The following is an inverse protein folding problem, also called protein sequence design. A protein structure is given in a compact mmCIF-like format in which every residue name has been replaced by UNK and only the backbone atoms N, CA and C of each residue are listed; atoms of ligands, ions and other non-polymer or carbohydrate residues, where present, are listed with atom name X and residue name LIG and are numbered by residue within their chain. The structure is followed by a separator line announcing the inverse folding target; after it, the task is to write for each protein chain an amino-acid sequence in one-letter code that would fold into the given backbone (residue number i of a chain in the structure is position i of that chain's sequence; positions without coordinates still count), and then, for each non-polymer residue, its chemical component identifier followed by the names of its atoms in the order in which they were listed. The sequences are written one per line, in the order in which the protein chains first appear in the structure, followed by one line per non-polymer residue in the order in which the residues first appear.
data_IF_985458102558
#
_entry.id   IF_985458102558
#
_cell.length_a   1.000
_cell.length_b   1.000
_cell.length_c   1.000
_cell.angle_alpha   90.00
_cell.angle_beta   90.00
_cell.angle_gamma   90.00
#
_symmetry.space_group_name_H-M   'P 1'
#
loop_
_entity.id
_entity.type
_entity.pdbx_description
1 polymer ?
#
# COMPACT_ATOMS: atom_id res chain seq x y z
N UNK A 1 -0.39 -4.27 -35.48
CA UNK A 1 -2.23 -4.72 -34.25
C UNK A 1 -1.56 -5.68 -33.32
N UNK A 2 -2.46 -5.55 -32.32
CA UNK A 2 -2.21 -6.17 -30.94
C UNK A 2 -3.41 -7.03 -31.45
N UNK A 3 -2.73 -8.91 -31.23
CA UNK A 3 -3.40 -9.78 -31.01
C UNK A 3 -4.90 -9.57 -30.05
N UNK A 4 -5.88 -10.17 -30.69
CA UNK A 4 -7.29 -10.45 -29.67
C UNK A 4 -6.75 -10.79 -28.25
N UNK A 5 -7.05 -10.62 -27.08
CA UNK A 5 -6.62 -10.53 -25.64
C UNK A 5 -7.09 -12.20 -25.65
N UNK A 6 -7.94 -12.67 -25.94
CA UNK A 6 -8.74 -14.10 -25.71
C UNK A 6 -7.70 -15.11 -26.65
N UNK A 7 -6.95 -14.55 -27.27
CA UNK A 7 -5.97 -15.48 -28.30
C UNK A 7 -4.68 -15.49 -27.95
N UNK A 8 -4.43 -14.34 -27.14
CA UNK A 8 -3.02 -14.24 -26.44
C UNK A 8 -3.17 -15.02 -25.37
N UNK A 9 -4.25 -15.16 -24.37
CA UNK A 9 -4.67 -15.97 -23.49
C UNK A 9 -4.60 -17.57 -23.85
N UNK A 10 -5.13 -18.10 -25.17
CA UNK A 10 -5.21 -19.41 -25.75
C UNK A 10 -3.83 -19.45 -25.75
N UNK A 11 -2.96 -18.74 -26.33
CA UNK A 11 -1.67 -19.01 -26.84
C UNK A 11 -0.47 -19.35 -25.73
N UNK A 12 -0.87 -18.04 -24.35
CA UNK A 12 0.37 -18.69 -23.28
C UNK A 12 0.03 -19.77 -22.40
N UNK A 13 -1.22 -19.88 -22.63
CA UNK A 13 -1.44 -21.87 -22.12
C UNK A 13 -1.01 -23.17 -22.86
N UNK A 14 -0.42 -22.98 -23.89
CA UNK A 14 0.22 -22.93 -24.63
C UNK A 14 1.78 -24.50 -24.57
N UNK A 15 1.67 -25.91 -24.33
CA UNK A 15 2.85 -26.31 -23.77
C UNK A 15 4.00 -25.84 -24.74
N UNK A 16 4.44 -25.37 -25.62
CA UNK A 16 5.61 -25.23 -25.95
C UNK A 16 5.67 -23.70 -26.12
N UNK A 17 5.16 -22.65 -25.81
CA UNK A 17 5.16 -21.74 -25.08
C UNK A 17 5.77 -21.51 -23.82
N UNK A 18 5.38 -22.37 -22.81
CA UNK A 18 5.86 -22.80 -20.97
C UNK A 18 6.90 -23.30 -21.26
N UNK A 19 7.58 -24.23 -22.17
CA UNK A 19 8.37 -24.76 -22.55
C UNK A 19 9.76 -23.96 -22.31
N UNK A 20 9.50 -22.77 -23.86
CA UNK A 20 10.21 -21.84 -23.85
C UNK A 20 10.34 -21.09 -23.46
N UNK A 21 9.20 -20.51 -22.48
CA UNK A 21 9.56 -19.16 -21.01
C UNK A 21 10.42 -20.37 -20.52
N UNK A 22 10.32 -21.05 -19.73
CA UNK A 22 10.46 -21.84 -18.83
C UNK A 22 12.07 -21.73 -19.01
N UNK A 23 12.69 -21.95 -20.47
CA UNK A 23 14.01 -22.32 -20.61
C UNK A 23 14.50 -20.94 -20.54
N UNK A 24 13.67 -19.56 -21.10
CA UNK A 24 13.99 -18.49 -20.79
C UNK A 24 14.54 -17.79 -19.47
N UNK A 25 13.75 -18.45 -18.55
CA UNK A 25 13.91 -17.43 -17.50
C UNK A 25 14.83 -18.33 -16.87
N UNK A 26 15.45 -19.81 -16.88
CA UNK A 26 16.24 -20.27 -16.43
C UNK A 26 17.61 -20.32 -16.64
N UNK A 27 17.57 -18.75 -17.69
CA UNK A 27 18.87 -18.29 -17.89
C UNK A 27 19.53 -17.43 -16.43
N UNK A 28 20.62 -17.48 -16.41
CA UNK A 28 21.44 -17.13 -14.93
C UNK A 28 21.70 -15.67 -14.78
N UNK A 29 21.43 -14.86 -16.21
CA UNK A 29 21.33 -13.50 -16.45
C UNK A 29 19.83 -12.83 -15.51
N UNK A 30 18.66 -13.43 -16.45
CA UNK A 30 17.01 -12.52 -15.44
C UNK A 30 17.43 -13.29 -13.83
N UNK A 31 17.94 -14.53 -13.97
CA UNK A 31 18.05 -15.17 -12.49
C UNK A 31 18.81 -13.87 -11.41
N UNK A 32 19.61 -13.39 -11.60
CA UNK A 32 20.72 -12.70 -11.37
C UNK A 32 20.27 -11.41 -10.84
N UNK A 33 19.77 -10.77 -11.81
CA UNK A 33 19.08 -9.60 -12.16
C UNK A 33 17.58 -10.11 -10.49
N UNK A 34 16.70 -10.34 -10.57
CA UNK A 34 15.76 -10.76 -9.75
C UNK A 34 16.33 -10.89 -8.73
N UNK A 35 17.64 -11.63 -8.01
CA UNK A 35 17.82 -12.12 -6.85
C UNK A 35 18.52 -10.32 -6.30
N UNK A 36 19.25 -10.01 -7.29
CA UNK A 36 19.65 -8.84 -6.74
C UNK A 36 18.93 -7.75 -6.41
N UNK A 37 17.72 -7.48 -7.17
CA UNK A 37 16.27 -6.92 -6.76
C UNK A 37 15.98 -7.08 -5.36
N UNK A 38 15.41 -8.43 -5.13
CA UNK A 38 15.22 -8.73 -3.78
C UNK A 38 16.28 -8.19 -2.94
N UNK A 39 17.29 -8.59 -2.66
CA UNK A 39 18.32 -8.62 -2.29
C UNK A 39 18.48 -6.52 -1.69
N UNK A 40 18.57 -5.73 -2.99
CA UNK A 40 18.67 -4.31 -2.80
C UNK A 40 17.22 -4.22 -1.73
N UNK A 41 16.11 -4.58 -2.55
CA UNK A 41 14.85 -4.11 -1.73
C UNK A 41 14.77 -4.39 -0.33
N UNK A 42 15.11 -5.56 0.07
CA UNK A 42 14.99 -5.99 1.81
C UNK A 42 15.74 -4.95 2.70
N UNK A 43 16.96 -4.82 1.87
CA UNK A 43 18.07 -4.21 2.31
C UNK A 43 17.59 -2.41 2.72
N UNK A 44 16.84 -1.98 1.26
CA UNK A 44 16.43 -0.63 1.95
C UNK A 44 15.23 -0.78 2.98
N UNK A 45 13.87 -1.92 3.01
CA UNK A 45 12.89 -1.46 3.64
C UNK A 45 13.60 -1.78 5.37
N UNK A 46 14.44 -2.01 5.34
CA UNK A 46 15.19 -2.77 6.77
C UNK A 46 15.75 -1.54 7.18
N UNK A 47 16.95 -1.01 6.60
CA UNK A 47 17.35 0.58 6.57
C UNK A 47 16.61 1.44 7.00
N UNK A 48 15.23 1.93 5.78
CA UNK A 48 14.61 2.52 5.83
C UNK A 48 13.65 2.80 7.49
N UNK A 49 13.31 0.98 7.78
CA UNK A 49 12.75 1.07 8.93
C UNK A 49 13.24 1.56 10.16
N UNK A 50 14.80 1.08 10.48
CA UNK A 50 15.74 1.59 11.35
C UNK A 50 16.61 3.09 11.21
N UNK A 51 16.27 3.62 10.14
CA UNK A 51 16.80 4.72 9.95
C UNK A 51 15.70 6.11 10.44
N UNK A 52 14.40 5.76 9.99
CA UNK A 52 13.33 6.31 10.34
C UNK A 52 13.10 6.27 11.48
N UNK A 53 12.44 5.41 11.92
CA UNK A 53 12.70 5.48 13.93
C UNK A 53 13.71 6.33 14.88
N UNK A 54 15.17 5.90 14.21
CA UNK A 54 15.99 6.77 14.40
C UNK A 54 15.92 8.33 14.57
N UNK A 55 15.59 8.73 13.51
CA UNK A 55 14.84 10.26 13.16
C UNK A 55 13.41 10.17 13.77
N UNK A 56 12.66 9.55 14.26
CA UNK A 56 11.44 10.20 15.25
C UNK A 56 12.36 10.20 16.76
N UNK A 57 12.77 9.43 17.09
CA UNK A 57 13.48 9.56 18.19
C UNK A 57 14.19 10.84 18.36
N UNK A 58 15.35 11.17 17.68
CA UNK A 58 15.78 12.61 17.43
C UNK A 58 14.92 13.80 17.20
N UNK A 59 13.67 13.39 16.87
CA UNK A 59 13.20 14.65 16.78
C UNK A 59 12.12 14.69 17.55
N UNK A 60 11.41 13.88 18.67
CA UNK A 60 10.95 13.71 19.77
C UNK A 60 11.80 12.93 21.05
N UNK A 61 12.52 14.02 21.48
CA UNK A 61 13.11 13.26 22.73
C UNK A 61 12.15 13.18 24.00
N UNK A 62 11.85 12.22 24.41
CA UNK A 62 10.57 12.01 25.57
C UNK A 62 11.91 12.68 26.51
N UNK A 63 12.67 12.96 26.45
CA UNK A 63 13.25 13.23 27.51
C UNK A 63 12.91 15.25 28.31
N UNK A 64 12.12 16.08 27.50
CA UNK A 64 12.20 17.18 27.44
C UNK A 64 10.27 17.93 27.79
N UNK A 65 9.99 17.04 28.46
CA UNK A 65 8.24 17.44 28.41
C UNK A 65 8.25 17.75 29.61
N UNK A 66 9.19 17.41 30.39
CA UNK A 66 8.93 18.01 32.07
C UNK A 66 9.75 19.15 32.52
N UNK A 67 10.79 19.85 31.88
CA UNK A 67 11.14 21.20 32.42
C UNK A 67 10.93 22.38 31.60
N UNK A 68 10.20 23.39 32.50
CA UNK A 68 9.86 24.56 31.68
C UNK A 68 10.91 25.36 31.06
N UNK A 69 10.00 25.64 29.79
CA UNK A 69 10.77 27.04 28.84
C UNK A 69 11.98 26.86 28.18
N UNK A 70 12.57 25.28 27.72
CA UNK A 70 12.91 25.28 27.24
C UNK A 70 13.55 25.52 25.73
N UNK A 71 14.32 25.91 24.90
CA UNK A 71 14.29 26.65 23.66
C UNK A 71 14.53 24.77 22.81
N UNK A 72 13.45 24.84 21.44
CA UNK A 72 13.68 23.54 20.69
C UNK A 72 15.65 23.03 20.56
N UNK A 73 14.83 21.72 20.39
CA UNK A 73 16.69 21.18 19.99
C UNK A 73 17.05 21.88 18.79
N UNK A 74 18.55 21.94 18.83
CA UNK A 74 19.07 22.87 17.47
C UNK A 74 18.95 21.42 16.06
N UNK A 75 18.74 22.32 15.29
CA UNK A 75 18.52 21.76 14.12
C UNK A 75 19.78 20.79 13.81
N UNK A 76 20.91 21.02 13.72
CA UNK A 76 21.91 20.17 13.70
C UNK A 76 22.33 18.88 14.82
N UNK A 77 21.35 18.27 15.79
CA UNK A 77 20.76 17.39 16.88
C UNK A 77 19.78 16.39 15.91
N UNK A 78 18.91 16.55 15.31
CA UNK A 78 18.32 16.45 14.42
C UNK A 78 18.43 15.08 13.82
N UNK A 79 19.42 15.64 12.75
CA UNK A 79 20.24 14.79 11.69
C UNK A 79 20.03 14.15 11.90
N UNK A 80 20.22 12.86 10.99
CA UNK A 80 20.57 11.28 11.02
C UNK A 80 22.01 11.37 10.00
N UNK A 81 23.17 10.63 10.96
CA UNK A 81 24.64 10.14 10.24
C UNK A 81 24.38 9.98 8.73
N UNK A 82 24.89 10.69 8.11
CA UNK A 82 25.29 10.42 6.75
C UNK A 82 25.70 8.60 6.48
N UNK A 83 26.44 7.58 7.25
CA UNK A 83 26.64 6.92 7.54
C UNK A 83 25.96 5.36 7.19
N UNK A 84 24.66 5.92 8.32
CA UNK A 84 23.43 5.01 8.88
C UNK A 84 22.51 5.44 7.44
N UNK A 85 22.31 6.14 6.66
CA UNK A 85 21.97 6.56 4.75
C UNK A 85 22.53 5.96 4.01
N UNK A 86 23.79 5.55 3.73
CA UNK A 86 24.26 5.17 2.92
C UNK A 86 23.71 3.58 2.35
N UNK A 87 22.87 2.98 2.74
CA UNK A 87 22.32 1.63 2.04
C UNK A 87 21.30 2.44 1.31
N UNK A 88 20.41 3.30 1.79
CA UNK A 88 19.42 3.79 1.00
C UNK A 88 19.55 4.35 0.05
N UNK A 89 20.76 5.23 -0.05
CA UNK A 89 21.21 6.09 -1.21
C UNK A 89 21.74 4.72 -2.40
N UNK A 90 22.80 3.95 -1.57
CA UNK A 90 22.85 3.19 -2.87
C UNK A 90 22.15 2.10 -3.55
N UNK A 91 20.55 1.67 -3.04
CA UNK A 91 19.52 1.39 -2.96
C UNK A 91 18.81 2.17 -3.87
N UNK A 92 18.40 3.33 -3.36
CA UNK A 92 17.80 4.11 -4.59
C UNK A 92 18.46 4.63 -5.53
N UNK A 93 20.10 4.65 -5.62
CA UNK A 93 20.65 4.81 -7.12
C UNK A 93 20.59 2.97 -7.82
N UNK A 94 20.73 2.15 -7.32
CA UNK A 94 20.62 0.93 -7.90
C UNK A 94 19.36 0.74 -8.88
N UNK A 95 17.63 1.54 -7.91
CA UNK A 95 16.64 1.11 -8.57
C UNK A 95 16.47 2.38 -9.89
N UNK A 96 16.82 3.12 -9.42
CA UNK A 96 16.75 4.88 -10.53
C UNK A 96 17.47 4.15 -12.14
N UNK A 97 18.96 3.49 -11.72
CA UNK A 97 19.52 3.20 -13.01
C UNK A 97 18.81 1.78 -13.45
N UNK A 98 17.95 0.96 -13.16
CA UNK A 98 17.24 -0.08 -13.43
C UNK A 98 16.28 0.79 -14.24
N UNK A 99 15.08 1.45 -13.81
CA UNK A 99 13.90 1.95 -13.95
C UNK A 99 14.56 2.74 -15.31
N UNK A 100 15.75 3.77 -15.20
CA UNK A 100 16.16 4.27 -16.29
C UNK A 100 16.64 3.41 -17.50
N UNK A 101 16.88 2.31 -17.36
CA UNK A 101 17.52 1.45 -18.56
C UNK A 101 16.29 0.88 -18.53
N UNK A 102 15.48 0.30 -18.31
CA UNK A 102 14.24 -0.54 -18.74
C UNK A 102 13.30 0.81 -19.70
N UNK A 103 13.17 2.01 -18.76
CA UNK A 103 12.45 3.27 -19.94
C UNK A 103 13.37 3.06 -21.40
N UNK A 104 14.86 3.29 -21.06
CA UNK A 104 15.47 3.47 -22.14
C UNK A 104 15.24 2.26 -23.21
N UNK A 105 14.90 0.64 -23.19
CA UNK A 105 15.27 -0.52 -23.53
C UNK A 105 14.34 -0.33 -24.67
N UNK A 106 12.36 0.04 -23.58
CA UNK A 106 11.50 0.23 -24.04
C UNK A 106 11.06 1.62 -25.00
N UNK A 107 11.93 2.63 -24.62
CA UNK A 107 12.12 4.01 -25.94
C UNK A 107 12.39 3.52 -27.50
N UNK A 108 13.63 2.35 -27.32
CA UNK A 108 14.38 2.19 -28.36
C UNK A 108 13.25 1.30 -29.34
N UNK A 109 12.82 0.51 -28.43
CA UNK A 109 11.76 -0.53 -28.96
C UNK A 109 10.41 0.29 -29.58
N UNK A 110 10.01 1.76 -29.60
CA UNK A 110 8.91 2.05 -29.76
C UNK A 110 7.77 1.89 -29.14
N UNK A 111 8.25 0.76 -27.54
CA UNK A 111 6.96 0.72 -27.05
C UNK A 111 6.83 1.37 -26.20
N UNK A 112 7.45 2.78 -25.88
CA UNK A 112 7.32 3.69 -24.38
C UNK A 112 6.01 3.94 -24.15
N UNK A 113 4.79 4.05 -24.95
CA UNK A 113 3.64 3.87 -24.31
C UNK A 113 3.12 2.89 -23.04
N UNK A 114 3.64 1.39 -23.47
CA UNK A 114 3.14 0.01 -22.71
C UNK A 114 4.20 0.53 -21.42
N UNK A 115 5.53 1.12 -21.15
CA UNK A 115 6.19 1.80 -20.17
C UNK A 115 4.81 3.17 -19.09
N UNK A 116 4.55 3.95 -20.11
CA UNK A 116 3.81 4.95 -19.30
C UNK A 116 2.45 4.35 -18.74
N UNK A 117 1.52 3.00 -19.42
CA UNK A 117 0.47 3.10 -18.77
C UNK A 117 0.40 1.52 -17.71
N UNK A 118 1.69 1.11 -17.51
CA UNK A 118 1.81 0.06 -16.56
C UNK A 118 2.07 1.00 -15.24
N UNK A 119 1.05 0.56 -14.14
CA UNK A 119 0.87 0.73 -13.04
C UNK A 119 1.78 0.22 -12.09
N UNK A 120 2.47 -0.59 -12.11
CA UNK A 120 3.78 -0.95 -11.75
C UNK A 120 5.25 -0.13 -12.01
N UNK A 121 5.55 0.28 -13.38
CA UNK A 121 6.38 0.89 -13.44
C UNK A 121 6.44 2.08 -12.65
N UNK A 122 5.26 2.89 -12.17
CA UNK A 122 4.68 3.94 -11.60
C UNK A 122 5.11 3.75 -10.00
N UNK A 123 4.38 2.31 -9.55
CA UNK A 123 5.04 2.41 -8.04
C UNK A 123 6.50 2.18 -7.66
N UNK A 124 7.30 1.84 -8.98
CA UNK A 124 8.70 1.65 -8.39
C UNK A 124 9.31 3.49 -8.25
N UNK A 125 8.47 4.01 -9.74
CA UNK A 125 9.26 5.44 -9.47
C UNK A 125 8.88 6.25 -8.25
N UNK A 126 7.54 5.70 -7.94
CA UNK A 126 7.36 6.41 -6.79
C UNK A 126 8.10 5.96 -5.36
N UNK A 127 8.59 4.57 -5.49
CA UNK A 127 8.93 3.79 -4.40
C UNK A 127 10.66 4.68 -4.25
N UNK A 128 11.37 5.06 -5.61
CA UNK A 128 12.66 5.74 -5.44
C UNK A 128 12.75 7.10 -5.10
N UNK A 129 11.45 8.16 -5.78
CA UNK A 129 11.46 9.29 -5.01
C UNK A 129 10.85 9.55 -3.34
N UNK A 130 10.36 8.75 -3.23
CA UNK A 130 9.94 8.70 -1.78
C UNK A 130 11.24 8.61 -0.60
N UNK A 131 11.93 7.09 -1.03
CA UNK A 131 13.70 6.96 -0.42
C UNK A 131 14.02 8.03 -0.54
N UNK A 132 14.44 8.64 -1.60
CA UNK A 132 15.52 9.63 -2.16
C UNK A 132 14.71 11.20 -1.22
N UNK A 133 13.69 11.51 -1.18
CA UNK A 133 13.11 12.48 -0.46
C UNK A 133 13.43 12.28 1.14
N UNK A 134 12.76 10.99 1.73
CA UNK A 134 13.06 10.65 2.71
C UNK A 134 14.35 10.55 3.33
N UNK A 135 15.27 9.86 2.78
CA UNK A 135 16.64 10.08 2.87
C UNK A 135 17.29 11.77 3.34
N UNK A 136 16.81 12.56 2.37
CA UNK A 136 16.85 13.96 2.16
C UNK A 136 16.70 14.14 3.46
N UNK A 137 15.36 14.22 4.18
CA UNK A 137 14.93 14.72 5.29
C UNK A 137 15.62 14.23 6.12
N UNK A 138 15.94 12.95 6.39
CA UNK A 138 16.58 12.42 7.59
C UNK A 138 17.74 13.15 7.90
N UNK A 139 18.73 13.42 6.74
CA UNK A 139 19.86 13.74 6.78
C UNK A 139 19.85 15.10 7.14
N UNK A 140 18.76 16.06 6.37
CA UNK A 140 19.12 17.58 6.65
C UNK A 140 18.40 17.91 7.99
N UNK A 141 17.42 17.17 8.84
CA UNK A 141 16.66 17.56 10.03
C UNK A 141 15.49 18.02 9.90
N UNK A 142 15.28 18.61 8.95
CA UNK A 142 14.26 19.96 8.51
C UNK A 142 12.26 19.39 8.20
N UNK A 143 12.26 19.85 8.15
CA UNK A 143 10.49 19.90 8.32
C UNK A 143 9.97 20.02 9.55
N UNK A 144 8.89 19.70 9.62
CA UNK A 144 7.58 19.97 10.43
C UNK A 144 7.87 18.76 11.13
N UNK A 145 7.54 17.87 12.55
CA UNK A 145 7.96 16.77 12.85
C UNK A 145 6.55 15.85 13.10
N UNK A 146 5.50 16.51 13.01
CA UNK A 146 3.81 15.75 13.09
C UNK A 146 3.79 15.45 11.54
N UNK A 147 4.03 16.47 10.54
CA UNK A 147 4.16 15.91 9.11
C UNK A 147 4.85 14.84 8.54
N UNK A 148 6.06 14.63 9.04
CA UNK A 148 7.21 13.42 8.83
C UNK A 148 6.75 12.55 9.74
N UNK A 149 6.28 12.27 10.94
CA UNK A 149 5.66 10.98 11.11
C UNK A 149 4.60 10.47 10.40
N UNK A 150 4.06 11.57 10.30
CA UNK A 150 2.12 10.49 9.19
C UNK A 150 2.75 10.11 8.17
N UNK A 151 3.49 11.05 7.50
CA UNK A 151 4.17 10.26 6.23
C UNK A 151 5.17 9.55 6.31
N UNK A 152 6.41 9.69 6.92
CA UNK A 152 6.82 8.63 7.03
C UNK A 152 6.36 6.99 7.25
N UNK A 153 5.27 6.93 7.96
CA UNK A 153 4.34 5.98 8.19
C UNK A 153 3.84 5.35 7.09
N UNK A 154 3.04 6.38 6.56
CA UNK A 154 2.67 6.05 4.98
C UNK A 154 3.68 6.02 3.69
N UNK A 155 4.96 5.99 4.14
CA UNK A 155 5.98 5.76 2.90
C UNK A 155 6.39 4.49 3.46
N UNK A 156 5.94 4.14 4.30
CA UNK A 156 6.88 2.41 5.17
C UNK A 156 5.64 1.66 4.71
N UNK A 157 4.35 2.14 4.62
CA UNK A 157 3.00 1.50 3.53
C UNK A 157 3.62 1.08 2.12
N UNK A 158 3.93 2.65 1.54
CA UNK A 158 4.41 2.02 0.41
C UNK A 158 5.34 1.11 0.04
N UNK A 159 6.56 1.37 1.00
CA UNK A 159 7.52 0.24 0.56
C UNK A 159 7.02 -1.31 0.81
N UNK A 160 5.94 -1.26 1.77
CA UNK A 160 5.89 -2.64 1.75
C UNK A 160 4.98 -2.96 0.66
N UNK A 161 4.06 -2.17 0.32
CA UNK A 161 3.34 -2.80 -1.30
C UNK A 161 4.33 -2.83 -2.03
N UNK A 162 5.26 -2.15 -2.77
CA UNK A 162 6.15 -2.54 -3.62
C UNK A 162 7.08 -3.87 -3.19
N UNK A 163 7.19 -4.02 -2.03
CA UNK A 163 7.71 -5.57 -1.75
C UNK A 163 6.23 -6.66 -2.04
N UNK A 164 5.21 -6.37 -1.91
CA UNK A 164 4.60 -7.37 -2.01
C UNK A 164 4.20 -7.53 -3.60
N UNK A 165 3.89 -6.37 -4.32
CA UNK A 165 3.86 -6.36 -6.06
C UNK A 165 5.54 -7.25 -6.55
N UNK A 166 6.38 -6.88 -5.67
CA UNK A 166 7.90 -7.99 -6.31
C UNK A 166 7.80 -9.22 -5.92
N UNK A 167 6.99 -9.56 -4.75
CA UNK A 167 6.83 -11.32 -4.97
C UNK A 167 5.70 -11.46 -5.58
N UNK A 168 4.64 -10.65 -5.75
CA UNK A 168 4.10 -11.12 -7.04
C UNK A 168 4.66 -11.65 -8.03
N UNK A 169 5.71 -10.79 -8.35
CA UNK A 169 6.63 -11.22 -9.52
C UNK A 169 7.18 -11.97 -9.80
N UNK A 170 7.85 -12.86 -8.34
CA UNK A 170 8.83 -14.20 -8.08
C UNK A 170 8.44 -15.24 -7.85
N UNK A 171 6.67 -15.32 -6.61
CA UNK A 171 6.47 -16.41 -6.92
C UNK A 171 4.74 -16.53 -6.98
N UNK A 172 4.97 -17.79 -7.82
CA UNK A 172 3.83 -18.14 -8.80
C UNK A 172 2.32 -18.39 -7.36
N UNK A 173 2.12 -19.25 -6.59
CA UNK A 173 0.94 -19.26 -5.55
C UNK A 173 0.75 -17.83 -5.11
N UNK A 174 1.79 -17.27 -5.12
CA UNK A 174 1.14 -15.78 -4.48
C UNK A 174 0.90 -15.02 -5.50
N UNK A 175 1.45 -14.80 -6.78
CA UNK A 175 0.87 -14.23 -7.84
C UNK A 175 -0.40 -14.40 -8.14
N UNK A 176 -0.96 -15.63 -8.10
CA UNK A 176 -2.55 -16.01 -8.06
C UNK A 176 -3.35 -15.58 -6.98
N UNK A 177 -2.54 -15.73 -5.84
CA UNK A 177 -3.00 -15.52 -4.47
C UNK A 177 -3.63 -13.72 -4.60
N UNK A 178 -2.15 -12.61 -4.67
CA UNK A 178 -2.64 -11.54 -5.13
C UNK A 178 -3.61 -11.23 -6.26
N UNK A 179 -3.46 -12.00 -7.34
CA UNK A 179 -4.15 -11.79 -8.54
C UNK A 179 -5.84 -11.65 -8.22
N UNK A 180 -6.11 -12.98 -7.29
CA UNK A 180 -6.98 -13.42 -6.74
C UNK A 180 -7.94 -12.03 -5.89
N UNK A 181 -7.06 -11.78 -5.03
CA UNK A 181 -7.36 -10.55 -4.01
C UNK A 181 -8.20 -9.39 -5.00
N UNK A 182 -6.87 -9.44 -5.81
CA UNK A 182 -7.48 -7.56 -6.77
C UNK A 182 -8.55 -8.32 -7.39
N UNK A 183 -8.85 -9.23 -8.03
CA UNK A 183 -10.18 -9.47 -8.51
C UNK A 183 -11.75 -9.17 -7.75
N UNK A 184 -11.30 -10.11 -6.28
CA UNK A 184 -12.23 -10.23 -5.67
C UNK A 184 -12.28 -8.61 -4.91
N UNK A 185 -11.76 -7.77 -4.74
CA UNK A 185 -11.40 -6.27 -4.07
C UNK A 185 -12.48 -5.37 -5.36
N UNK A 186 -11.78 -5.93 -6.54
CA UNK A 186 -12.47 -4.98 -7.55
C UNK A 186 -14.15 -4.85 -7.49
N UNK A 187 -14.46 -6.50 -7.43
CA UNK A 187 -15.93 -6.81 -7.25
C UNK A 187 -16.82 -6.00 -6.34
N UNK A 188 -16.07 -6.46 -5.60
CA UNK A 188 -16.91 -5.70 -3.69
C UNK A 188 -17.12 -4.27 -3.99
N UNK A 189 -16.62 -3.40 -4.84
CA UNK A 189 -16.32 -1.74 -4.59
C UNK A 189 -17.56 -1.74 -5.05
N UNK A 190 -18.34 -2.32 -5.78
CA UNK A 190 -19.93 -1.76 -5.68
C UNK A 190 -20.26 -2.13 -4.40
N UNK A 191 -20.52 -3.07 -3.50
CA UNK A 191 -20.67 -3.43 -2.20
C UNK A 191 -20.34 -2.42 -1.10
N UNK A 192 -18.89 -2.16 -1.50
CA UNK A 192 -18.36 -1.61 -0.73
C UNK A 192 -19.47 0.11 -0.34
N UNK A 193 -19.40 0.61 -1.71
CA UNK A 193 -20.03 1.95 -2.05
C UNK A 193 -21.23 1.62 -1.08
N UNK A 194 -22.41 0.69 -1.48
CA UNK A 194 -23.56 0.51 -1.12
C UNK A 194 -23.02 0.71 0.76
N UNK A 195 -22.51 -0.12 1.07
CA UNK A 195 -21.96 0.37 2.36
C UNK A 195 -21.89 0.86 3.08
N UNK A 196 -20.83 2.28 2.40
CA UNK A 196 -20.73 3.60 3.46
C UNK A 196 -21.98 4.15 2.94
N UNK A 197 -22.92 4.27 1.90
CA UNK A 197 -23.97 4.92 1.81
C UNK A 197 -25.09 4.55 3.11
N UNK A 198 -25.00 3.26 3.65
CA UNK A 198 -25.96 2.84 4.61
C UNK A 198 -25.41 3.29 5.73
N UNK A 199 -23.88 2.92 5.95
CA UNK A 199 -23.00 3.68 7.05
C UNK A 199 -23.32 5.12 7.58
N UNK A 200 -22.97 5.65 6.27
CA UNK A 200 -23.59 7.70 6.63
C UNK A 200 -24.88 7.66 7.15
N UNK A 201 -25.39 7.18 6.32
CA UNK A 201 -27.17 6.95 6.41
C UNK A 201 -27.83 6.80 7.83
N UNK A 202 -27.11 5.84 8.52
CA UNK A 202 -27.48 5.37 9.72
C UNK A 202 -26.50 6.51 11.07
N UNK A 203 -25.05 6.80 10.28
CA UNK A 203 -24.37 7.66 11.79
C UNK A 203 -25.61 9.34 11.16
N UNK A 204 -25.84 9.27 10.29
CA UNK A 204 -26.95 10.75 10.53
C UNK A 204 -28.09 10.30 10.80
N UNK A 205 -28.60 9.21 10.85
CA UNK A 205 -29.98 9.26 11.65
C UNK A 205 -29.49 9.10 13.35
N UNK A 206 -28.52 8.38 13.89
CA UNK A 206 -28.19 8.24 15.31
C UNK A 206 -27.96 9.77 15.73
N UNK A 207 -27.06 10.81 14.77
CA UNK A 207 -26.91 12.42 15.17
C UNK A 207 -28.16 12.95 15.23
N UNK A 208 -29.04 12.98 14.17
CA UNK A 208 -30.43 13.43 14.24
C UNK A 208 -31.44 12.80 15.74
N UNK A 209 -30.92 11.70 16.28
CA UNK A 209 -31.95 11.02 17.16
C UNK A 209 -31.06 11.89 18.56
N UNK A 210 -29.72 11.54 18.42
CA UNK A 210 -29.13 12.04 20.04
C UNK A 210 -29.19 13.82 20.29
N UNK A 211 -29.22 14.46 18.76
CA UNK A 211 -29.31 15.60 18.73
C UNK A 211 -30.05 16.22 20.42
N UNK A 212 -29.63 17.88 21.09
CA UNK A 212 -30.50 17.92 21.88
C UNK A 212 -31.15 16.87 22.93
N UNK A 213 -30.95 15.79 23.06
CA UNK A 213 -31.17 14.61 24.26
C UNK A 213 -30.42 15.16 25.55
N UNK A 214 -30.04 14.64 26.92
CA UNK A 214 -29.56 14.98 27.90
C UNK A 214 -28.10 14.52 28.15
N UNK A 215 -28.21 13.21 26.74
CA UNK A 215 -26.81 12.75 26.10
C UNK A 215 -25.70 13.68 25.62
N UNK A 216 -26.25 15.02 25.01
CA UNK A 216 -25.79 15.99 24.36
C UNK A 216 -25.64 16.87 25.14
N UNK A 217 -26.55 17.21 26.27
CA UNK A 217 -26.47 18.41 26.90
C UNK A 217 -25.24 18.78 28.48
N UNK A 218 -24.54 17.97 27.93
CA UNK A 218 -23.59 17.67 29.42
C UNK A 218 -21.74 18.05 28.60
N UNK A 219 -21.95 18.82 27.72
CA UNK A 219 -20.49 19.06 26.44
C UNK A 219 -20.70 19.97 26.84
N UNK A 220 -21.26 21.32 27.23
CA UNK A 220 -21.00 22.61 26.97
C UNK A 220 -20.32 23.31 27.86
N UNK A 221 -18.78 23.88 27.54
CA UNK A 221 -18.55 24.82 27.90
C UNK A 221 -19.36 25.96 27.98
N UNK A 222 -20.28 25.99 29.02
CA UNK A 222 -21.31 27.20 29.39
C UNK A 222 -20.51 27.66 30.47
N UNK A 223 -19.95 28.99 30.31
CA UNK A 223 -19.36 30.06 31.43
C UNK A 223 -19.93 30.08 32.34
N UNK A 224 -21.36 29.79 31.98
CA UNK A 224 -22.59 30.06 33.42
C UNK A 224 -22.37 29.28 34.14
N UNK A 225 -22.09 29.50 35.27
CA UNK A 225 -21.41 28.87 36.82
C UNK A 225 -22.96 27.73 37.63
N UNK A 226 -23.66 27.54 36.37
CA UNK A 226 -24.64 26.23 36.87
C UNK A 226 -24.09 24.79 36.68
N UNK A 227 -23.31 24.45 37.89
CA UNK A 227 -22.80 22.86 37.83
C UNK A 227 -23.88 22.23 37.75
N UNK A 228 -24.49 21.64 36.80
CA UNK A 228 -25.08 20.57 36.82
C UNK A 228 -23.93 19.54 36.80
N UNK A 229 -23.94 18.85 37.72
CA UNK A 229 -23.00 17.68 37.33
C UNK A 229 -23.07 16.48 36.56
N UNK A 230 -22.29 16.65 35.22
CA UNK A 230 -22.28 15.20 34.12
C UNK A 230 -21.00 14.72 35.06
N UNK A 231 -21.44 13.93 36.19
CA UNK A 231 -20.44 12.78 36.33
C UNK A 231 -19.03 13.60 37.19
N UNK A 232 -18.61 13.60 38.50
CA UNK A 232 -17.10 13.03 39.58
C UNK A 232 -16.09 14.04 39.42
N UNK A 233 -15.63 14.53 40.39
CA UNK A 233 -14.41 15.44 40.38
C UNK A 233 -13.21 14.39 40.12
N UNK A 234 -12.72 14.38 38.97
CA UNK A 234 -11.70 13.51 38.53
C UNK A 234 -10.91 13.31 36.73
N UNK A 235 -12.53 12.76 36.33
CA UNK A 235 -11.56 12.05 34.97
C UNK A 235 -13.05 13.06 33.86
N UNK A 236 -11.74 13.18 32.95
CA UNK A 236 -12.46 13.98 31.62
C UNK A 236 -13.43 12.78 31.11
N UNK A 237 -15.24 13.39 30.72
CA UNK A 237 -15.96 12.65 30.08
C UNK A 237 -16.11 11.81 28.80
N UNK A 238 -16.18 10.58 28.88
CA UNK A 238 -15.74 10.00 27.70
C UNK A 238 -16.47 10.90 26.57
N UNK A 239 -15.73 10.78 25.60
CA UNK A 239 -16.43 11.12 24.01
C UNK A 239 -17.62 10.27 23.64
N UNK A 240 -18.16 11.60 23.47
CA UNK A 240 -19.51 11.23 23.43
C UNK A 240 -19.78 11.14 21.29
N UNK A 241 -19.83 10.09 20.94
CA UNK A 241 -19.55 10.26 19.29
C UNK A 241 -20.74 10.99 18.72
N UNK A 242 -22.00 10.86 19.14
CA UNK A 242 -23.45 11.03 18.49
C UNK A 242 -23.58 12.96 18.90
N UNK A 243 -22.79 13.32 19.54
CA UNK A 243 -22.60 14.88 19.65
C UNK A 243 -22.52 16.30 18.94
N UNK A 244 -21.51 15.51 18.32
CA UNK A 244 -20.94 16.47 17.19
C UNK A 244 -20.47 16.47 15.63
N UNK A 245 -19.50 16.25 15.39
CA UNK A 245 -18.83 16.10 13.82
C UNK A 245 -19.95 14.39 13.35
N UNK A 246 -19.52 14.73 12.27
CA UNK A 246 -20.39 13.81 11.55
C UNK A 246 -19.38 12.23 11.59
N UNK A 247 -18.08 13.06 11.67
CA UNK A 247 -16.96 11.89 11.63
C UNK A 247 -17.10 10.97 12.86
N UNK A 248 -16.72 11.29 14.16
CA UNK A 248 -16.77 10.81 15.60
C UNK A 248 -18.24 9.69 15.12
N UNK A 249 -19.18 10.33 14.67
CA UNK A 249 -20.55 9.21 14.96
C UNK A 249 -20.81 8.56 13.69
N UNK A 250 -19.94 8.94 12.34
CA UNK A 250 -19.38 7.16 11.32
C UNK A 250 -19.00 6.48 11.69
N UNK A 251 -17.38 6.86 12.70
CA UNK A 251 -16.70 5.76 13.25
C UNK A 251 -16.99 5.07 14.14
N UNK A 252 -17.98 5.71 14.96
CA UNK A 252 -18.81 4.79 15.65
C UNK A 252 -19.81 3.76 15.21
N UNK A 253 -20.53 4.48 14.07
CA UNK A 253 -21.40 3.07 13.24
C UNK A 253 -20.16 2.17 12.88
N UNK A 254 -19.17 2.51 12.26
CA UNK A 254 -18.00 1.57 11.79
C UNK A 254 -17.47 0.71 12.63
N UNK A 255 -17.60 1.23 13.52
CA UNK A 255 -16.98 0.17 14.93
C UNK A 255 -18.02 -0.97 15.09
N UNK A 256 -19.82 -0.26 14.92
CA UNK A 256 -20.70 -1.28 15.72
C UNK A 256 -20.72 -2.51 14.60
N UNK A 257 -20.19 -1.95 13.51
CA UNK A 257 -20.45 -3.03 12.14
C UNK A 257 -19.58 -4.00 12.09
N UNK A 258 -18.52 -3.56 12.82
CA UNK A 258 -17.14 -4.72 13.39
C UNK A 258 -17.46 -5.77 14.50
N UNK A 259 -18.87 -5.32 15.16
CA UNK A 259 -19.43 -5.62 16.06
C UNK A 259 -18.90 -5.21 17.41
N UNK A 260 -18.25 -4.14 17.88
CA UNK A 260 -18.19 -3.36 18.65
C UNK A 260 -19.34 -2.82 19.28
N UNK A 261 -20.19 -3.25 20.16
CA UNK A 261 -21.08 -2.45 20.80
C UNK A 261 -21.12 -2.17 21.97
N UNK A 262 -21.15 -0.87 22.21
CA UNK A 262 -21.50 -0.32 23.64
C UNK A 262 -23.12 -0.29 24.10
N UNK A 263 -23.65 -1.36 24.51
CA UNK A 263 -24.69 -1.34 25.58
C UNK A 263 -25.72 0.32 26.03
N UNK A 264 -24.36 0.11 26.98
CA UNK A 264 -24.59 1.68 27.98
C UNK A 264 -24.60 2.56 27.33
N UNK A 265 -24.95 3.12 26.09
CA UNK A 265 -24.94 4.32 24.98
C UNK A 265 -26.46 4.22 24.88
N UNK A 266 -27.33 2.94 24.84
CA UNK A 266 -28.76 2.80 23.85
C UNK A 266 -29.50 2.27 25.49
N UNK A 267 -29.00 2.32 26.61
CA UNK A 267 -29.34 1.69 27.52
C UNK A 267 -29.59 2.79 28.86
N UNK A 268 -29.34 3.76 28.30
CA UNK A 268 -29.92 5.10 29.42
C UNK A 268 -31.15 5.66 29.71
N UNK A 269 -31.49 5.88 30.56
CA UNK A 269 -32.90 5.84 30.62
C UNK A 269 -33.75 7.08 29.97
N UNK A 270 -33.22 8.19 29.47
CA UNK A 270 -33.31 9.35 28.72
C UNK A 270 -33.26 9.16 26.65
N UNK A 271 -32.75 7.50 26.63
CA UNK A 271 -32.46 7.77 25.51
C UNK A 271 -33.87 7.40 24.71
N UNK A 272 -34.53 7.75 23.45
CA UNK A 272 -35.74 7.39 23.28
C UNK A 272 -36.01 5.79 22.88
N UNK A 273 -36.75 5.07 23.26
CA UNK A 273 -36.93 3.78 22.54
C UNK A 273 -36.88 3.33 21.12
N UNK A 274 -37.03 4.80 20.71
CA UNK A 274 -36.65 4.45 18.84
C UNK A 274 -35.35 4.45 18.55
N UNK A 275 -33.93 4.87 19.17
CA UNK A 275 -32.98 4.32 19.24
C UNK A 275 -32.40 2.55 19.53
N UNK A 276 -33.23 2.61 20.50
CA UNK A 276 -33.08 0.83 20.46
C UNK A 276 -33.90 0.04 19.28
N UNK A 277 -34.55 0.25 19.09
CA UNK A 277 -35.28 -0.16 17.75
C UNK A 277 -34.25 0.15 16.79
N UNK A 278 -33.85 1.26 16.25
CA UNK A 278 -33.10 1.40 14.97
C UNK A 278 -31.65 0.84 14.96
N UNK A 279 -31.33 0.50 16.60
CA UNK A 279 -30.11 -0.46 16.63
C UNK A 279 -30.04 -1.70 16.25
N UNK A 280 -31.11 -2.47 17.39
CA UNK A 280 -31.68 -3.58 16.60
C UNK A 280 -31.75 -4.15 15.38
N UNK A 281 -32.17 -3.19 14.53
CA UNK A 281 -32.48 -3.37 13.12
C UNK A 281 -31.58 -3.01 12.17
N UNK A 282 -30.12 -1.79 12.78
CA UNK A 282 -28.91 -1.68 12.32
C UNK A 282 -28.42 -3.14 12.68
N UNK A 283 -27.86 -3.76 13.67
CA UNK A 283 -27.14 -4.74 13.95
C UNK A 283 -27.71 -5.81 12.85
N UNK A 284 -29.30 -5.81 12.84
CA UNK A 284 -29.62 -7.09 11.99
C UNK A 284 -29.13 -6.70 10.12
N UNK A 285 -29.69 -5.90 10.08
CA UNK A 285 -29.60 -5.53 8.81
C UNK A 285 -27.83 -5.49 7.91
N UNK A 286 -27.24 -4.47 8.89
CA UNK A 286 -26.44 -4.50 8.11
C UNK A 286 -24.42 -5.87 8.74
N UNK A 287 -24.93 -5.80 10.27
CA UNK A 287 -24.09 -6.87 10.57
C UNK A 287 -24.11 -8.21 9.94
N UNK A 288 -25.39 -8.39 10.02
CA UNK A 288 -26.28 -9.98 10.04
C UNK A 288 -26.20 -10.15 8.32
N UNK A 289 -26.90 -9.66 7.68
CA UNK A 289 -27.76 -10.03 6.40
C UNK A 289 -25.92 -9.58 5.69
N UNK A 290 -25.48 -8.40 5.74
CA UNK A 290 -24.76 -7.84 4.51
C UNK A 290 -23.26 -8.66 4.80
N UNK A 291 -23.29 -8.98 6.01
CA UNK A 291 -22.09 -10.26 6.33
C UNK A 291 -22.16 -11.04 5.29
N UNK A 292 -23.34 -11.63 5.53
CA UNK A 292 -23.22 -13.35 4.61
C UNK A 292 -23.32 -12.69 4.04
N UNK A 293 -24.47 -11.73 2.74
CA UNK A 293 -24.06 -11.42 1.19
C UNK A 293 -22.70 -11.13 0.90
N UNK A 294 -21.93 -10.55 2.22
CA UNK A 294 -20.49 -10.48 1.65
C UNK A 294 -19.50 -11.99 1.13
N UNK A 295 -20.09 -12.49 2.37
CA UNK A 295 -18.87 -13.86 1.90
C UNK A 295 -19.56 -14.23 1.46
N UNK A 296 -20.74 -14.78 0.82
CA UNK A 296 -21.13 -15.27 -0.18
C UNK A 296 -20.88 -14.86 -1.58
N UNK A 297 -20.52 -13.39 -1.74
CA UNK A 297 -19.84 -12.69 -3.21
C UNK A 297 -18.21 -13.23 -3.06
N UNK A 298 -17.67 -13.01 -2.04
CA UNK A 298 -16.45 -13.66 -1.88
C UNK A 298 -15.79 -14.87 -2.19
N UNK A 299 -16.59 -15.59 -1.81
CA UNK A 299 -16.54 -17.58 -2.32
C UNK A 299 -17.07 -18.15 -3.11
N UNK A 300 -18.24 -16.81 -4.26
CA UNK A 300 -18.25 -17.49 -5.37
C UNK A 300 -17.19 -16.57 -6.52
N UNK A 301 -16.52 -15.75 -5.83
CA UNK A 301 -15.77 -15.07 -6.70
C UNK A 301 -14.31 -15.46 -7.15
N UNK A 302 -14.12 -16.17 -5.14
CA UNK A 302 -12.89 -16.55 -5.18
C UNK A 302 -12.66 -17.99 -5.88
N UNK A 303 -14.14 -19.03 -6.12
CA UNK A 303 -14.22 -20.32 -6.39
C UNK A 303 -13.81 -20.26 -8.58
N UNK A 304 -14.20 -19.09 -8.90
CA UNK A 304 -14.06 -18.40 -9.93
C UNK A 304 -12.39 -18.79 -10.67
N UNK A 305 -12.19 -17.77 -9.73
CA UNK A 305 -10.71 -17.38 -9.99
C UNK A 305 -9.33 -18.29 -9.89
N UNK A 306 -9.92 -19.35 -9.10
CA UNK A 306 -9.00 -20.36 -8.72
C UNK A 306 -8.82 -21.58 -10.01
N UNK A 307 -9.93 -21.74 -10.59
CA UNK A 307 -10.18 -22.57 -11.33
C UNK A 307 -9.86 -22.13 -12.97
N UNK A 308 -9.90 -21.42 -13.63
CA UNK A 308 -10.25 -20.73 -14.93
C UNK A 308 -9.16 -19.67 -15.33
N UNK A 309 -8.40 -18.56 -14.51
CA UNK A 309 -7.90 -17.89 -14.44
C UNK A 309 -6.12 -17.34 -13.89
N UNK A 310 -5.99 -18.62 -12.67
CA UNK A 310 -5.34 -18.58 -12.06
C UNK A 310 -3.39 -19.15 -13.05
N UNK A 311 -3.96 -19.63 -14.02
CA UNK A 311 -2.91 -20.23 -15.06
C UNK A 311 -2.88 -19.04 -16.33
N UNK A 312 -3.50 -18.50 -16.82
CA UNK A 312 -3.20 -17.15 -17.58
C UNK A 312 -2.86 -16.05 -17.15
N UNK A 313 -3.17 -15.54 -16.21
CA UNK A 313 -2.48 -14.45 -15.35
C UNK A 313 -0.97 -15.21 -15.11
N UNK A 314 -0.73 -16.00 -14.63
CA UNK A 314 0.28 -16.68 -13.72
C UNK A 314 1.79 -16.42 -15.20
N UNK A 315 0.96 -16.77 -16.31
CA UNK A 315 1.81 -17.44 -17.31
C UNK A 315 2.01 -15.65 -17.84
N UNK A 316 1.41 -14.90 -18.29
CA UNK A 316 1.17 -13.59 -18.93
C UNK A 316 2.26 -13.21 -18.03
N UNK A 317 2.10 -12.51 -16.67
CA UNK A 317 3.27 -11.98 -16.03
C UNK A 317 4.44 -12.91 -16.30
N UNK A 318 5.03 -13.73 -16.46
CA UNK A 318 6.41 -14.48 -17.19
C UNK A 318 6.49 -14.00 -18.43
N UNK A 319 5.69 -13.97 -19.17
CA UNK A 319 5.88 -13.73 -20.24
C UNK A 319 6.27 -11.97 -20.58
N UNK A 320 5.69 -11.29 -19.88
CA UNK A 320 5.55 -9.89 -19.93
C UNK A 320 7.54 -9.67 -19.51
N UNK A 321 7.47 -10.41 -18.19
CA UNK A 321 8.73 -10.19 -17.40
C UNK A 321 10.02 -10.85 -18.53
N UNK A 322 9.93 -11.84 -19.24
CA UNK A 322 10.84 -12.54 -20.24
C UNK A 322 10.94 -11.60 -21.03
N UNK A 323 9.64 -10.93 -21.52
CA UNK A 323 9.99 -10.15 -23.01
C UNK A 323 10.96 -8.47 -22.37
N UNK A 324 10.59 -8.15 -20.61
CA UNK A 324 11.60 -6.92 -20.71
C UNK A 324 12.97 -7.23 -20.55
N UNK A 325 13.01 -8.63 -20.12
CA UNK A 325 14.36 -8.79 -19.71
C UNK A 325 15.67 -9.37 -21.29
N UNK A 326 14.40 -9.66 -22.11
CA UNK A 326 15.27 -9.90 -23.18
C UNK A 326 15.14 -8.37 -23.96
N UNK A 327 14.30 -7.67 -23.98
CA UNK A 327 14.69 -6.10 -24.05
C UNK A 327 15.37 -5.77 -24.14
N UNK A 328 15.91 -5.98 -22.91
CA UNK A 328 16.92 -4.98 -22.04
C UNK A 328 18.41 -5.64 -22.01
N UNK A 329 18.45 -7.06 -22.21
CA UNK A 329 19.65 -7.54 -22.75
C UNK A 329 19.87 -7.56 -24.37
N UNK A 330 18.83 -7.27 -25.09
CA UNK A 330 19.02 -7.26 -26.55
C UNK A 330 19.26 -5.41 -27.00
N UNK A 331 19.02 -4.29 -25.94
CA UNK A 331 19.80 -3.40 -25.79
C UNK A 331 20.74 -2.62 -26.94
N UNK A 332 20.99 -1.36 -26.85
CA UNK A 332 22.16 -1.06 -28.44
C UNK A 332 23.17 -1.24 -27.13
N UNK A 333 23.51 -1.22 -25.85
CA UNK A 333 24.42 -1.21 -24.89
C UNK A 333 25.41 -2.52 -25.13
N UNK A 334 24.49 -3.08 -25.52
CA UNK A 334 25.46 -4.73 -25.71
C UNK A 334 26.52 -4.73 -26.43
N UNK A 335 26.57 -4.09 -27.52
CA UNK A 335 27.31 -3.49 -28.60
C UNK A 335 28.76 -2.60 -27.58
N UNK A 336 28.00 -1.60 -27.22
CA UNK A 336 29.22 -0.44 -26.12
C UNK A 336 29.73 -1.12 -25.38
N UNK A 337 29.26 -1.89 -24.56
CA UNK A 337 29.63 -2.71 -23.00
C UNK A 337 30.45 -3.74 -24.33
N UNK A 338 30.59 -4.88 -25.20
CA UNK A 338 31.78 -5.52 -26.18
C UNK A 338 32.75 -4.75 -26.26
N UNK A 339 32.46 -3.58 -27.05
CA UNK A 339 33.31 -2.97 -27.81
C UNK A 339 34.41 -2.14 -26.20
N UNK A 340 33.69 -1.34 -25.45
CA UNK A 340 34.18 -1.06 -24.10
C UNK A 340 35.47 -2.49 -23.37
N UNK A 341 34.75 -3.38 -23.31
CA UNK A 341 35.80 -4.29 -22.29
C UNK A 341 36.26 -5.15 -23.36
N UNK A 342 36.75 -4.92 -24.50
CA UNK A 342 37.07 -5.49 -25.70
C UNK A 342 37.29 -6.98 -25.78
N UNK A 343 36.48 -7.52 -25.45
CA UNK A 343 35.83 -9.10 -25.90
C UNK A 343 35.60 -9.29 -27.42
N UNK A 344 37.41 -8.83 -27.91
CA UNK A 344 37.33 -9.68 -29.70
C UNK A 344 36.75 -11.19 -29.91
N UNK A 345 35.67 -11.58 -29.68
CA UNK A 345 35.46 -13.25 -29.99
C UNK A 345 36.18 -12.88 -31.17
N UNK A 346 37.21 -13.54 -31.29
CA UNK A 346 37.94 -14.46 -32.32
C UNK A 346 37.51 -15.85 -32.55
N UNK A 347 36.30 -16.03 -32.08
CA UNK A 347 35.86 -17.49 -32.04
C UNK A 347 34.40 -17.40 -33.14
N UNK A 348 34.06 -16.13 -34.10
CA UNK A 348 32.56 -16.37 -34.27
C UNK A 348 33.40 -16.04 -35.87
N UNK A 349 34.25 -16.55 -36.40
CA UNK A 349 35.11 -16.92 -37.19
C UNK A 349 34.25 -17.92 -38.47
N UNK A 350 32.80 -18.39 -39.07
CA UNK A 350 32.10 -19.56 -39.06
C UNK A 350 33.14 -20.22 -40.35
N UNK A 351 34.21 -19.53 -41.05
CA UNK A 351 35.38 -19.67 -42.07
C UNK A 351 36.29 -20.76 -41.46
N UNK A 352 36.87 -21.38 -40.71
CA UNK A 352 37.48 -21.71 -39.86
C UNK A 352 37.56 -23.53 -40.21
N UNK A 353 37.20 -24.03 -41.51
CA UNK A 353 37.28 -25.54 -41.67
C UNK A 353 36.72 -25.82 -42.86
N UNK A 354 37.90 -25.63 -43.53
CA UNK A 354 38.09 -26.45 -45.15
C UNK A 354 39.20 -27.38 -44.92
#
# INVERSE_FOLDING_TARGET
QSLPEWLGDRAVVHSAVQNLLNDKISQRFPTAIILLDLYFLIIVIVTYSIVVLKSIQNRFPEAYVIADNVTGVPEDERAVPYESLLPLYIGAMYFLVREVVQMLSLLSLGLFQTWLYDPTNWLDVVFILVVVIFSVLMQTGKGDSQLFRTFSSLSLLLLWINFLFFLKSMFIDFAVFVGGVLYVVQRLVAFLMALIVILVAFAQMFITLFQQTEYCKCGGEGDDGSNTLCEGPGDPPPPRPFCGNMWPSFLKVYTMLLGEVDESLFLDKDVSSFAIVLFIFFMFLVVILLANVLIAIVTDSYGVIKNERAAIVFWSNRLDFVAEMDAIAAGPWKKKVKDVFGVNNADDDPGASR
#
